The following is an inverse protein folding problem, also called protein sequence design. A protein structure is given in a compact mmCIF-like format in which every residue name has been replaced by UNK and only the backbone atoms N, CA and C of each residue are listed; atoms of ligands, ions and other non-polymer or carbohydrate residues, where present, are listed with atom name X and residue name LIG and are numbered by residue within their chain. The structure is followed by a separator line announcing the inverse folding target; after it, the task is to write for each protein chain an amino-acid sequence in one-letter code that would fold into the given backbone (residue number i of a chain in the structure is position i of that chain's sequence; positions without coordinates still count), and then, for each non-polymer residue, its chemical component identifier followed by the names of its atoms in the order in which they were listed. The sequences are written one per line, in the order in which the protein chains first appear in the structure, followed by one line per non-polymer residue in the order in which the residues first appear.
data_IF_102896121109
#
_entry.id   IF_102896121109
#
_cell.length_a   1.000
_cell.length_b   1.000
_cell.length_c   1.000
_cell.angle_alpha   90.00
_cell.angle_beta   90.00
_cell.angle_gamma   90.00
#
_symmetry.space_group_name_H-M   'P 1'
#
loop_
_entity.id
_entity.type
_entity.pdbx_description
1 polymer ?
#
# COMPACT_ATOMS: atom_id res chain seq x y z
N UNK A 1 -14.11 25.80 17.70
CA UNK A 1 -13.20 26.21 18.70
C UNK A 1 -12.38 25.16 19.36
N UNK A 2 -10.92 25.45 19.24
CA UNK A 2 -10.27 24.33 19.39
C UNK A 2 -9.72 24.54 20.60
N UNK A 3 -9.02 23.82 21.83
CA UNK A 3 -8.35 23.20 22.84
C UNK A 3 -6.45 23.18 22.59
N UNK A 4 -5.69 23.96 23.25
CA UNK A 4 -4.43 23.78 23.21
C UNK A 4 -3.58 22.36 23.10
N UNK A 5 -2.73 21.79 22.11
CA UNK A 5 -2.53 20.53 22.11
C UNK A 5 -1.78 20.42 23.50
N UNK A 6 -1.90 19.00 24.23
CA UNK A 6 -1.18 18.81 25.23
C UNK A 6 -0.47 17.20 25.39
N UNK A 7 0.43 17.25 25.80
CA UNK A 7 1.80 16.23 25.50
C UNK A 7 1.56 15.42 26.76
N UNK A 8 1.77 14.67 26.59
CA UNK A 8 1.26 13.00 27.85
C UNK A 8 2.40 11.71 27.40
N UNK A 9 2.96 11.29 28.18
CA UNK A 9 3.55 9.90 28.16
C UNK A 9 2.46 8.66 28.11
N UNK A 10 2.89 7.86 27.42
CA UNK A 10 1.89 6.23 27.95
C UNK A 10 2.41 5.55 28.94
N UNK A 11 1.51 5.11 29.74
CA UNK A 11 1.91 4.51 31.13
C UNK A 11 2.68 3.26 31.01
N UNK A 12 2.69 2.34 29.42
CA UNK A 12 3.43 1.25 29.55
C UNK A 12 5.04 1.33 29.73
N UNK A 13 5.38 2.90 30.06
CA UNK A 13 7.04 2.95 30.23
C UNK A 13 7.91 2.63 28.91
N UNK A 14 7.25 2.98 27.73
CA UNK A 14 8.05 2.50 26.53
C UNK A 14 8.58 3.94 25.48
N UNK A 15 8.74 4.98 26.42
CA UNK A 15 9.58 6.45 25.92
C UNK A 15 8.13 6.62 24.64
N UNK A 16 7.20 6.63 24.94
CA UNK A 16 6.18 6.84 24.00
C UNK A 16 5.59 8.54 24.64
N UNK A 17 5.25 9.26 23.58
CA UNK A 17 4.62 10.58 23.81
C UNK A 17 3.45 10.63 22.76
N UNK A 18 2.77 10.70 23.47
CA UNK A 18 1.05 11.25 23.02
C UNK A 18 1.04 12.43 22.71
N UNK A 19 0.63 13.31 21.96
CA UNK A 19 0.20 14.75 21.61
C UNK A 19 -0.97 14.52 21.04
N UNK A 20 -1.94 15.65 21.89
CA UNK A 20 -3.52 15.47 21.69
C UNK A 20 -4.25 16.81 21.97
N UNK A 21 -5.07 17.25 21.26
CA UNK A 21 -6.19 18.26 21.31
C UNK A 21 -7.57 17.52 20.81
N UNK A 22 -8.35 18.41 21.41
CA UNK A 22 -9.99 18.17 20.92
C UNK A 22 -11.04 19.74 20.81
N UNK A 23 -11.91 19.47 19.62
CA UNK A 23 -12.43 20.43 19.41
C UNK A 23 -13.54 20.22 19.83
N UNK A 24 -14.44 21.12 20.34
CA UNK A 24 -15.45 21.57 20.32
C UNK A 24 -16.88 22.49 19.21
N UNK A 25 -18.43 22.28 19.08
CA UNK A 25 -18.92 22.38 18.38
C UNK A 25 -18.91 22.71 16.59
N UNK A 26 -18.20 21.14 16.79
CA UNK A 26 -18.18 21.01 15.23
C UNK A 26 -19.78 20.84 14.38
N UNK A 27 -19.91 22.24 13.45
CA UNK A 27 -21.06 22.45 12.83
C UNK A 27 -21.63 21.75 11.49
N UNK A 28 -20.21 21.23 10.80
CA UNK A 28 -20.57 20.31 9.78
C UNK A 28 -19.04 19.25 9.56
N UNK A 29 -19.21 18.49 8.50
CA UNK A 29 -17.94 17.76 8.24
C UNK A 29 -16.72 18.37 7.46
N UNK A 30 -15.68 18.07 8.15
CA UNK A 30 -14.62 18.90 8.68
C UNK A 30 -13.46 18.03 8.17
N UNK A 31 -11.88 18.80 7.79
CA UNK A 31 -10.47 18.08 7.72
C UNK A 31 -9.82 18.55 8.68
N UNK A 32 -9.12 17.78 9.46
CA UNK A 32 -8.09 18.40 10.38
C UNK A 32 -6.92 17.75 9.72
N UNK A 33 -5.65 18.71 10.30
CA UNK A 33 -4.25 18.02 9.79
C UNK A 33 -3.62 18.62 10.93
N UNK A 34 -2.36 18.07 10.53
CA UNK A 34 -1.70 17.93 11.63
C UNK A 34 0.03 17.94 11.21
N UNK A 35 1.04 19.06 11.74
CA UNK A 35 2.04 19.27 11.41
C UNK A 35 3.05 19.14 12.31
N UNK A 36 4.51 19.53 11.49
CA UNK A 36 5.54 19.48 12.88
C UNK A 36 6.81 20.57 12.04
N UNK A 37 7.01 21.42 12.45
CA UNK A 37 7.62 22.98 12.03
C UNK A 37 7.43 22.96 10.44
N UNK A 38 5.85 23.19 10.47
CA UNK A 38 5.09 24.00 9.34
C UNK A 38 5.04 22.75 8.02
N UNK A 39 5.61 21.46 7.92
CA UNK A 39 5.09 20.40 6.64
C UNK A 39 4.11 19.51 7.61
N UNK A 40 3.27 19.02 7.24
CA UNK A 40 2.04 18.55 7.06
C UNK A 40 2.19 16.97 7.17
N UNK A 41 2.29 16.97 8.31
CA UNK A 41 2.64 15.11 8.75
C UNK A 41 1.40 14.08 8.85
N UNK A 42 -0.08 14.40 8.66
CA UNK A 42 -1.07 13.89 8.80
C UNK A 42 -2.60 14.37 8.43
N UNK A 43 -3.25 14.06 7.86
CA UNK A 43 -4.76 14.33 7.61
C UNK A 43 -5.75 13.27 7.66
N UNK A 44 -6.90 13.59 7.93
CA UNK A 44 -8.12 12.56 8.33
C UNK A 44 -9.75 14.36 8.12
N UNK A 45 -10.13 13.09 7.75
CA UNK A 45 -11.96 13.72 7.84
C UNK A 45 -12.81 13.36 9.42
N UNK A 46 -13.53 14.07 9.38
CA UNK A 46 -13.67 14.10 10.52
C UNK A 46 -15.30 14.41 10.64
N UNK A 47 -16.25 14.36 11.34
CA UNK A 47 -17.85 14.24 11.23
C UNK A 47 -18.47 15.47 12.13
N UNK A 48 -19.52 16.11 11.61
CA UNK A 48 -20.29 17.25 12.09
C UNK A 48 -20.92 16.59 13.54
N UNK A 49 -20.83 17.12 15.16
CA UNK A 49 -20.65 16.73 16.06
C UNK A 49 -19.80 15.92 16.46
N UNK A 50 -18.48 15.37 16.10
CA UNK A 50 -17.86 14.71 16.65
C UNK A 50 -16.80 15.42 17.87
N UNK A 51 -16.55 15.15 18.84
CA UNK A 51 -15.80 15.89 19.87
C UNK A 51 -15.03 14.87 20.71
N UNK A 52 -14.61 13.80 19.79
CA UNK A 52 -13.36 12.87 20.12
C UNK A 52 -12.05 13.63 20.51
N UNK A 53 -11.30 13.43 21.45
CA UNK A 53 -9.72 13.89 21.55
C UNK A 53 -9.18 13.56 19.68
N UNK A 54 -8.28 14.12 19.18
CA UNK A 54 -7.89 13.54 18.24
C UNK A 54 -6.18 13.63 18.75
N UNK A 55 -5.22 12.33 19.04
CA UNK A 55 -3.78 11.77 19.56
C UNK A 55 -3.12 11.23 18.37
N UNK A 56 -1.85 12.19 18.57
CA UNK A 56 -0.70 11.93 17.46
C UNK A 56 0.19 11.11 18.42
N UNK A 57 0.16 9.76 18.20
CA UNK A 57 1.22 8.83 18.63
C UNK A 57 2.61 9.41 18.35
N UNK A 58 3.85 9.42 19.06
CA UNK A 58 5.41 9.55 17.96
C UNK A 58 5.92 8.52 19.39
N UNK A 59 6.32 7.06 18.52
CA UNK A 59 6.15 6.13 19.37
C UNK A 59 8.19 6.51 19.60
N UNK A 60 8.78 6.12 20.49
CA UNK A 60 10.16 6.11 20.98
C UNK A 60 10.68 7.81 20.99
N UNK A 61 10.38 8.62 21.64
CA UNK A 61 10.53 9.83 21.37
C UNK A 61 11.35 9.88 21.82
N UNK A 62 12.58 10.79 20.90
CA UNK A 62 13.60 11.41 21.50
C UNK A 62 14.09 12.54 20.90
N UNK A 63 15.71 13.70 20.95
CA UNK A 63 15.69 14.78 20.62
C UNK A 63 15.40 14.99 19.51
N UNK A 64 15.56 14.28 18.05
CA UNK A 64 15.21 14.56 16.57
C UNK A 64 13.84 14.83 16.50
N UNK A 65 12.78 14.13 17.70
CA UNK A 65 11.19 14.48 17.42
C UNK A 65 10.81 15.60 18.14
N UNK A 66 11.62 16.72 18.53
CA UNK A 66 11.92 17.99 19.52
C UNK A 66 11.49 19.30 17.91
N UNK A 67 10.42 20.04 18.14
CA UNK A 67 9.94 20.92 17.46
C UNK A 67 8.59 21.42 17.48
N UNK A 68 7.86 22.32 16.79
CA UNK A 68 6.53 23.52 16.52
C UNK A 68 5.48 22.15 16.08
N UNK A 69 4.47 20.93 16.92
CA UNK A 69 3.71 20.55 16.59
C UNK A 69 2.28 21.51 16.01
N UNK A 70 1.72 21.62 15.02
CA UNK A 70 0.58 22.06 14.43
C UNK A 70 -0.92 21.42 14.54
N UNK A 71 -1.74 21.70 15.13
CA UNK A 71 -3.18 20.92 14.72
C UNK A 71 -3.80 22.10 14.06
N UNK A 72 -4.68 21.71 12.72
CA UNK A 72 -5.67 23.10 12.42
C UNK A 72 -7.07 22.00 12.35
N UNK A 73 -8.02 22.74 11.94
CA UNK A 73 -9.48 22.25 11.52
C UNK A 73 -9.91 22.61 10.87
N UNK A 74 -10.43 23.15 9.46
CA UNK A 74 -11.04 23.14 8.23
C UNK A 74 -12.36 22.77 7.85
N UNK A 75 -13.76 23.47 7.50
CA UNK A 75 -14.35 23.37 6.70
C UNK A 75 -15.23 24.93 6.11
N UNK A 76 -16.38 24.81 5.97
CA UNK A 76 -17.04 25.41 5.05
C UNK A 76 -17.16 27.09 6.01
N UNK A 77 -17.31 27.38 7.46
CA UNK A 77 -17.11 28.20 8.00
C UNK A 77 -15.84 29.01 8.81
N UNK A 78 -14.55 28.27 7.80
CA UNK A 78 -13.63 28.70 8.02
C UNK A 78 -12.55 27.77 8.63
N UNK A 79 -11.23 27.89 9.18
CA UNK A 79 -10.22 27.24 9.91
C UNK A 79 -10.12 28.08 11.25
N UNK A 80 -9.47 26.80 12.23
CA UNK A 80 -9.45 26.89 13.80
C UNK A 80 -8.02 26.33 14.26
N UNK A 81 -7.08 26.51 14.56
CA UNK A 81 -5.48 25.96 14.47
C UNK A 81 -5.00 26.67 16.57
N UNK A 82 -4.07 25.62 16.64
CA UNK A 82 -3.03 25.61 17.67
C UNK A 82 -2.12 25.24 17.30
N UNK A 83 -1.17 25.48 18.16
CA UNK A 83 0.24 25.01 18.13
C UNK A 83 1.02 24.31 19.63
N UNK A 84 1.93 24.06 19.80
CA UNK A 84 2.46 23.19 20.85
C UNK A 84 4.56 23.20 20.49
N UNK A 85 5.15 23.38 21.43
CA UNK A 85 6.52 23.38 21.34
C UNK A 85 6.61 22.23 22.31
N UNK A 86 7.34 20.87 21.35
CA UNK A 86 7.34 19.61 22.31
C UNK A 86 9.28 20.17 22.36
N UNK A 87 9.31 20.73 23.12
CA UNK A 87 11.28 20.91 23.81
C UNK A 87 12.02 19.26 23.67
N UNK A 88 13.22 19.75 23.80
CA UNK A 88 14.09 18.63 23.90
C UNK A 88 14.31 18.39 25.64
N UNK A 89 13.82 19.45 26.55
CA UNK A 89 13.37 19.25 27.95
C UNK A 89 12.38 18.43 28.17
N UNK A 90 11.03 18.69 27.73
CA UNK A 90 9.92 17.77 27.62
C UNK A 90 10.07 16.43 27.26
N UNK A 91 10.76 16.22 26.46
CA UNK A 91 11.22 14.96 25.61
C UNK A 91 12.16 14.49 26.90
N UNK A 92 13.25 14.57 27.64
CA UNK A 92 14.32 14.22 28.28
C UNK A 92 13.40 13.89 29.81
N UNK A 93 13.00 14.79 30.29
CA UNK A 93 11.88 14.82 31.39
C UNK A 93 10.61 13.83 31.25
N UNK A 94 10.75 13.00 29.97
CA UNK A 94 9.95 12.29 29.46
C UNK A 94 10.35 10.96 29.59
N UNK A 95 11.53 10.80 29.27
CA UNK A 95 12.73 9.95 28.82
C UNK A 95 13.29 9.15 30.27
N UNK A 96 12.88 8.79 30.73
CA UNK A 96 13.05 8.06 32.16
C UNK A 96 13.81 6.16 32.11
N UNK A 97 14.04 5.98 31.03
CA UNK A 97 14.68 5.45 30.34
C UNK A 97 16.03 5.19 29.70
N UNK A 98 16.72 5.03 30.63
CA UNK A 98 18.48 4.87 29.72
C UNK A 98 18.55 2.85 30.29
N UNK A 99 19.35 2.84 29.09
CA UNK A 99 19.02 1.35 28.06
C UNK A 99 19.83 0.40 29.17
N UNK A 100 19.72 -0.02 30.06
CA UNK A 100 19.91 -0.64 31.64
C UNK A 100 20.33 -2.33 31.06
N UNK A 101 20.56 -2.78 29.97
CA UNK A 101 20.59 -3.92 29.61
C UNK A 101 19.41 -4.78 29.47
N UNK A 102 18.27 -4.57 30.18
CA UNK A 102 17.57 -5.71 29.99
C UNK A 102 16.19 -5.55 28.65
N UNK A 103 16.78 -6.62 28.57
CA UNK A 103 16.00 -6.79 27.27
C UNK A 103 14.18 -6.99 27.02
N UNK A 104 13.65 -6.35 25.93
CA UNK A 104 12.35 -6.36 26.21
C UNK A 104 11.83 -7.91 25.60
N UNK A 105 10.68 -8.24 26.00
CA UNK A 105 9.87 -9.28 25.64
C UNK A 105 9.04 -9.00 24.46
N UNK A 106 8.32 -9.50 23.55
CA UNK A 106 7.71 -9.19 21.97
C UNK A 106 6.81 -10.36 21.43
N UNK A 107 5.95 -9.76 20.99
CA UNK A 107 5.10 -10.90 20.67
C UNK A 107 5.06 -10.94 19.55
N UNK A 108 5.74 -11.68 18.49
CA UNK A 108 5.32 -11.57 16.70
C UNK A 108 4.25 -12.70 15.91
N UNK A 109 4.05 -12.14 14.84
CA UNK A 109 3.02 -12.86 14.29
C UNK A 109 3.14 -12.97 12.61
N UNK A 110 4.37 -13.75 12.19
CA UNK A 110 5.03 -13.63 10.96
C UNK A 110 4.02 -14.18 10.03
N UNK A 111 3.61 -13.51 8.70
CA UNK A 111 3.16 -13.82 7.63
C UNK A 111 4.07 -14.15 6.47
N UNK A 112 4.17 -15.91 6.19
CA UNK A 112 4.62 -16.78 5.55
C UNK A 112 3.79 -16.64 4.18
N UNK A 113 4.64 -16.53 3.40
CA UNK A 113 4.15 -16.80 1.50
C UNK A 113 4.69 -18.27 1.22
N UNK A 114 4.10 -18.97 1.07
CA UNK A 114 4.29 -20.38 0.90
C UNK A 114 4.43 -21.00 -0.58
N UNK A 115 3.43 -20.01 -1.66
CA UNK A 115 3.32 -20.24 -3.27
C UNK A 115 3.76 -18.93 -3.89
N UNK A 116 4.86 -18.33 -3.57
CA UNK A 116 4.99 -17.20 -4.68
C UNK A 116 3.84 -16.13 -4.63
N UNK A 117 4.21 -15.18 -5.56
CA UNK A 117 3.19 -13.95 -6.01
C UNK A 117 2.12 -14.06 -5.83
N UNK A 118 1.20 -15.25 -6.12
CA UNK A 118 -0.04 -15.26 -6.01
C UNK A 118 -0.74 -16.40 -4.61
N UNK A 119 0.56 -15.74 -3.70
CA UNK A 119 0.06 -16.60 -2.60
C UNK A 119 -0.40 -15.38 -2.12
N UNK A 120 -2.00 -15.66 -1.09
CA UNK A 120 -1.81 -14.43 -0.29
C UNK A 120 -1.41 -13.97 1.23
N UNK A 121 -0.44 -15.09 1.37
CA UNK A 121 0.22 -15.56 2.72
C UNK A 121 -0.49 -15.79 3.81
N UNK A 122 -0.06 -16.53 4.78
CA UNK A 122 -0.36 -17.48 5.57
C UNK A 122 -0.01 -16.49 7.08
N UNK A 123 -1.04 -16.51 7.76
CA UNK A 123 -0.54 -15.59 9.57
C UNK A 123 -0.39 -17.24 10.02
N UNK A 124 0.82 -17.25 10.58
CA UNK A 124 1.44 -18.80 11.54
C UNK A 124 1.22 -17.92 12.96
N UNK A 125 1.20 -18.98 13.80
CA UNK A 125 0.88 -19.00 15.29
C UNK A 125 1.66 -17.67 16.12
N UNK A 126 1.58 -17.35 16.82
CA UNK A 126 2.34 -15.91 17.65
C UNK A 126 3.23 -16.67 18.11
N UNK A 127 4.35 -16.28 18.29
CA UNK A 127 6.02 -16.18 18.78
C UNK A 127 6.07 -15.43 19.86
N UNK A 128 6.56 -15.66 21.21
CA UNK A 128 6.88 -14.84 21.97
C UNK A 128 8.47 -15.07 22.23
N UNK A 129 8.87 -13.56 22.28
CA UNK A 129 10.26 -14.28 22.35
C UNK A 129 10.71 -12.53 22.94
N UNK A 130 12.46 -12.69 23.17
CA UNK A 130 12.85 -11.75 23.85
C UNK A 130 14.06 -10.86 22.82
N UNK A 131 13.86 -9.50 22.65
CA UNK A 131 15.10 -8.78 21.95
C UNK A 131 15.70 -7.98 22.31
N UNK A 132 17.01 -7.36 22.29
CA UNK A 132 18.11 -6.39 22.94
C UNK A 132 17.74 -5.52 21.68
N UNK A 133 17.80 -3.93 21.98
CA UNK A 133 18.02 -3.20 21.60
C UNK A 133 19.53 -2.88 21.23
N UNK A 134 20.23 -3.09 20.02
CA UNK A 134 21.63 -2.91 20.03
C UNK A 134 21.98 -1.18 19.38
N UNK A 135 20.94 -0.62 18.35
CA UNK A 135 21.66 0.49 17.67
C UNK A 135 20.00 0.96 17.44
N UNK A 136 19.49 2.29 18.09
CA UNK A 136 19.12 3.37 18.28
C UNK A 136 18.74 4.20 16.76
N UNK A 137 17.67 4.08 15.84
CA UNK A 137 17.58 5.64 15.17
C UNK A 137 18.53 5.49 13.63
N UNK A 138 17.92 4.54 13.12
CA UNK A 138 18.66 4.00 11.97
C UNK A 138 17.78 4.78 10.49
N UNK A 139 17.90 6.07 10.83
CA UNK A 139 17.13 6.79 9.37
C UNK A 139 16.74 8.35 9.95
N UNK A 140 16.55 8.79 8.91
CA UNK A 140 16.25 10.21 9.01
C UNK A 140 15.31 10.51 8.66
N UNK A 141 13.52 9.59 8.61
CA UNK A 141 12.64 9.91 8.14
C UNK A 141 11.25 10.57 8.73
N UNK A 142 11.00 11.46 9.07
CA UNK A 142 10.01 11.66 9.25
C UNK A 142 8.03 10.84 9.39
N UNK A 143 7.87 9.76 9.23
CA UNK A 143 7.73 9.01 8.86
C UNK A 143 7.73 7.81 9.32
N UNK A 144 8.55 7.37 9.71
CA UNK A 144 9.07 5.59 10.43
C UNK A 144 10.33 5.93 11.04
N UNK A 145 10.42 5.10 12.41
CA UNK A 145 11.21 5.09 13.67
C UNK A 145 11.65 3.52 12.84
N UNK A 146 13.40 3.64 13.16
CA UNK A 146 14.31 2.26 12.69
C UNK A 146 15.33 1.84 13.64
N UNK A 147 15.61 1.03 14.13
CA UNK A 147 16.32 0.61 15.05
C UNK A 147 16.86 -0.90 14.64
N UNK A 148 17.86 -1.44 15.46
CA UNK A 148 18.38 -2.73 15.45
C UNK A 148 18.54 -3.11 16.38
N UNK A 149 17.99 -4.82 16.98
CA UNK A 149 17.88 -5.35 17.88
C UNK A 149 18.67 -6.95 17.43
N UNK A 150 19.54 -7.44 18.76
CA UNK A 150 19.68 -8.52 18.91
C UNK A 150 18.19 -9.44 19.18
N UNK A 151 18.27 -10.35 18.71
CA UNK A 151 17.20 -11.63 19.00
C UNK A 151 17.90 -12.42 20.15
N UNK A 152 17.06 -12.49 21.32
CA UNK A 152 17.87 -13.43 22.40
C UNK A 152 17.16 -14.80 22.37
N UNK A 153 15.50 -15.00 22.30
CA UNK A 153 15.11 -16.19 21.86
C UNK A 153 14.22 -16.16 21.58
N UNK A 154 13.12 -17.00 20.85
CA UNK A 154 11.60 -17.25 20.84
C UNK A 154 11.39 -16.50 19.75
N UNK A 155 11.36 -16.21 18.17
CA UNK A 155 11.16 -15.86 17.13
C UNK A 155 11.97 -17.29 16.12
N UNK A 156 12.05 -18.32 16.49
CA UNK A 156 12.48 -19.33 15.56
C UNK A 156 11.19 -19.84 15.05
N UNK A 157 11.10 -20.36 13.66
CA UNK A 157 12.29 -20.04 12.34
C UNK A 157 12.55 -19.02 11.76
N UNK A 158 12.16 -17.61 12.23
CA UNK A 158 11.75 -17.07 11.35
C UNK A 158 13.13 -15.72 11.87
N UNK A 159 13.76 -15.90 12.81
CA UNK A 159 15.03 -14.66 13.24
C UNK A 159 15.61 -15.93 14.19
N UNK A 160 16.82 -16.71 14.16
CA UNK A 160 17.78 -17.87 15.19
C UNK A 160 17.96 -16.79 16.66
N UNK A 161 18.24 -16.90 17.58
CA UNK A 161 19.00 -16.55 18.71
C UNK A 161 20.19 -16.36 18.31
N UNK A 162 20.58 -14.76 19.31
CA UNK A 162 22.16 -14.16 18.60
C UNK A 162 21.78 -13.46 16.67
N UNK A 163 21.14 -13.53 16.51
CA UNK A 163 21.12 -13.11 15.01
C UNK A 163 20.06 -11.52 15.28
N UNK A 164 20.69 -10.42 14.44
CA UNK A 164 20.83 -8.84 14.39
C UNK A 164 19.27 -8.76 13.21
N UNK A 165 18.07 -8.33 14.18
CA UNK A 165 16.91 -7.72 13.03
C UNK A 165 16.70 -5.89 13.12
N UNK A 166 16.06 -5.85 11.67
CA UNK A 166 16.09 -4.47 12.02
C UNK A 166 14.21 -4.24 12.40
N UNK A 167 13.93 -3.74 13.23
CA UNK A 167 12.50 -2.92 13.84
C UNK A 167 12.44 -1.55 13.51
N UNK A 168 11.09 -1.71 12.50
CA UNK A 168 10.23 -0.79 12.35
C UNK A 168 8.79 -0.26 12.78
N UNK A 169 8.82 0.62 13.29
CA UNK A 169 7.64 1.23 13.65
C UNK A 169 7.46 3.03 12.79
N UNK A 170 5.74 2.67 11.94
CA UNK A 170 5.76 3.99 11.75
C UNK A 170 5.21 5.13 12.96
N UNK A 171 6.20 6.33 12.18
CA UNK A 171 5.83 7.34 13.63
C UNK A 171 5.67 8.63 12.85
N UNK A 172 4.75 9.84 13.21
CA UNK A 172 4.28 9.46 14.23
C UNK A 172 2.54 8.71 13.64
N UNK A 173 1.85 8.55 14.37
CA UNK A 173 0.48 7.78 14.05
C UNK A 173 -0.61 9.07 14.65
N UNK A 174 -1.65 9.00 13.84
CA UNK A 174 -2.77 9.64 14.34
C UNK A 174 -3.39 8.60 14.02
N UNK A 175 -4.73 9.19 15.59
CA UNK A 175 -5.95 8.29 16.08
C UNK A 175 -6.63 8.86 16.62
N UNK A 176 -8.39 8.77 16.08
CA UNK A 176 -9.05 9.41 16.97
C UNK A 176 -9.57 8.69 18.49
N UNK A 177 -9.87 9.25 19.31
CA UNK A 177 -10.62 8.36 20.46
C UNK A 177 -9.92 8.90 21.95
N UNK A 178 -10.49 8.23 22.98
CA UNK A 178 -9.72 8.44 24.28
C UNK A 178 -8.88 7.06 24.68
N UNK A 179 -9.32 6.06 24.30
CA UNK A 179 -8.85 5.09 24.61
C UNK A 179 -7.46 4.68 23.81
N UNK A 180 -6.31 4.02 24.04
CA UNK A 180 -5.36 3.65 23.24
C UNK A 180 -5.47 2.15 22.83
N UNK A 181 -7.19 1.66 22.79
CA UNK A 181 -7.17 0.51 22.23
C UNK A 181 -7.25 1.29 20.57
N UNK A 182 -8.00 2.63 20.34
CA UNK A 182 -7.87 3.27 19.08
C UNK A 182 -6.84 3.10 18.33
N UNK A 183 -5.53 3.17 19.05
CA UNK A 183 -4.02 2.92 18.46
C UNK A 183 -3.77 2.15 18.19
N UNK A 184 -4.06 0.97 18.91
CA UNK A 184 -3.45 -0.38 18.39
C UNK A 184 -4.17 -0.52 17.04
N UNK A 185 -5.62 -0.50 17.29
CA UNK A 185 -6.73 -0.85 16.00
C UNK A 185 -5.62 -0.17 14.86
N UNK A 186 -5.86 1.05 14.91
CA UNK A 186 -5.53 1.90 14.08
C UNK A 186 -3.86 2.18 13.43
N UNK A 187 -3.17 1.48 14.07
CA UNK A 187 -1.66 1.21 13.70
C UNK A 187 -1.58 -0.44 13.13
N UNK A 188 -2.44 -1.47 14.10
CA UNK A 188 -2.77 -2.55 13.21
C UNK A 188 -3.64 -2.40 11.81
N UNK A 189 -4.52 -1.40 11.50
CA UNK A 189 -5.13 -1.09 10.10
C UNK A 189 -3.74 -0.53 9.02
N UNK A 190 -3.07 0.34 9.74
CA UNK A 190 -2.01 0.81 8.67
C UNK A 190 -1.22 -0.47 8.59
N UNK A 191 -0.69 -0.93 9.20
CA UNK A 191 0.42 -2.20 9.14
C UNK A 191 -0.61 -3.14 8.21
N UNK A 192 -1.89 -3.31 8.55
CA UNK A 192 -2.38 -4.50 7.42
C UNK A 192 -2.19 -3.86 5.96
N UNK A 193 -2.45 -2.58 5.43
CA UNK A 193 -1.96 -2.10 4.18
C UNK A 193 -0.43 -1.72 3.49
N UNK A 194 0.02 -2.10 4.48
CA UNK A 194 1.53 -1.60 4.70
C UNK A 194 2.79 -3.66 4.25
N UNK A 195 1.49 -4.12 5.36
CA UNK A 195 2.12 -5.72 5.39
C UNK A 195 1.36 -6.75 4.30
N UNK A 196 0.71 -5.96 2.91
CA UNK A 196 0.51 -6.98 2.27
C UNK A 196 1.81 -7.04 1.10
N UNK A 197 3.14 -6.62 2.37
CA UNK A 197 4.35 -6.64 1.63
C UNK A 197 5.13 -7.36 2.35
N UNK A 198 5.29 -7.04 3.69
CA UNK A 198 6.25 -7.11 4.97
C UNK A 198 5.56 -7.73 6.31
N UNK A 199 5.92 -8.82 6.99
CA UNK A 199 5.30 -8.93 8.41
C UNK A 199 5.37 -8.03 9.52
N UNK A 200 4.70 -8.40 10.23
CA UNK A 200 3.80 -7.82 11.82
C UNK A 200 4.30 -8.52 12.51
N UNK A 201 4.20 -7.82 13.69
CA UNK A 201 4.30 -8.03 15.10
C UNK A 201 3.65 -7.66 16.00
N UNK A 202 2.61 -8.28 17.09
CA UNK A 202 1.82 -7.71 18.11
C UNK A 202 1.67 -8.13 19.51
N UNK A 203 2.27 -7.02 19.85
CA UNK A 203 1.57 -6.42 21.41
C UNK A 203 2.78 -5.85 22.12
N UNK A 204 2.61 -5.03 23.25
CA UNK A 204 3.85 -4.53 24.49
C UNK A 204 4.56 -3.35 23.40
N UNK A 205 4.48 -3.29 22.42
CA UNK A 205 5.15 -1.92 21.71
C UNK A 205 4.47 -1.36 20.32
N UNK A 206 3.91 -0.44 19.90
CA UNK A 206 2.93 -0.51 19.12
C UNK A 206 3.73 -0.94 17.72
N UNK A 207 3.01 -2.00 16.85
CA UNK A 207 2.95 -2.75 16.33
C UNK A 207 4.05 -2.55 15.02
N UNK A 208 5.20 -3.07 15.22
CA UNK A 208 6.58 -2.75 14.23
C UNK A 208 6.33 -4.28 13.15
N UNK A 209 6.99 -3.38 12.06
CA UNK A 209 7.67 -4.76 11.14
C UNK A 209 8.77 -5.29 11.93
N UNK A 210 8.95 -6.24 11.52
CA UNK A 210 10.53 -6.98 11.98
C UNK A 210 11.45 -7.78 11.01
N UNK A 211 12.15 -6.76 10.42
CA UNK A 211 12.80 -7.94 8.87
C UNK A 211 14.21 -8.03 9.33
N UNK A 212 14.96 -9.31 8.65
CA UNK A 212 15.97 -9.13 8.47
C UNK A 212 16.91 -8.24 8.52
N UNK A 213 18.33 -7.80 9.01
CA UNK A 213 19.46 -6.82 8.72
C UNK A 213 20.03 -7.26 7.83
N UNK A 214 19.98 -6.32 7.01
CA UNK A 214 20.66 -5.93 5.83
C UNK A 214 22.14 -5.48 5.78
N UNK A 215 22.93 -6.01 6.04
CA UNK A 215 24.35 -6.04 5.77
C UNK A 215 25.10 -5.10 4.45
N UNK A 216 25.11 -3.81 4.72
CA UNK A 216 26.43 -3.37 3.73
C UNK A 216 25.58 -1.71 3.77
N UNK A 217 25.58 -1.32 2.18
CA UNK A 217 25.63 0.41 1.71
C UNK A 217 23.87 -0.08 1.67
N UNK A 218 23.08 0.97 2.55
CA UNK A 218 22.19 1.02 2.02
C UNK A 218 21.58 2.50 1.29
N UNK A 219 20.53 1.88 0.34
CA UNK A 219 20.40 3.05 -0.58
C UNK A 219 19.43 2.89 -1.25
N UNK A 220 18.85 3.97 -1.29
CA UNK A 220 17.54 4.44 -2.43
C UNK A 220 17.45 4.26 -4.13
N UNK A 221 16.69 3.55 -4.77
CA UNK A 221 16.74 3.45 -6.15
C UNK A 221 16.09 3.77 -6.77
N UNK A 222 14.97 3.44 -5.93
CA UNK A 222 13.48 4.57 -6.33
C UNK A 222 12.64 5.48 -5.85
N UNK A 223 12.40 6.56 -5.26
CA UNK A 223 11.40 6.97 -4.06
C UNK A 223 10.20 8.38 -5.16
N UNK A 224 9.24 8.37 -4.82
CA UNK A 224 8.38 9.35 -4.92
C UNK A 224 8.28 10.75 -4.51
N UNK A 225 8.51 11.87 -5.57
CA UNK A 225 8.52 12.97 -5.33
C UNK A 225 6.89 13.66 -5.10
N UNK A 226 6.95 14.98 -4.87
CA UNK A 226 6.17 15.57 -4.23
C UNK A 226 5.15 16.01 -5.35
N UNK A 227 5.96 16.39 -6.95
CA UNK A 227 4.76 16.52 -7.82
C UNK A 227 4.34 14.62 -8.30
N UNK A 228 4.78 13.94 -8.34
CA UNK A 228 4.07 12.78 -8.39
C UNK A 228 4.97 12.11 -9.50
N UNK A 229 6.23 12.53 -9.73
CA UNK A 229 7.44 12.02 -10.87
C UNK A 229 8.04 10.80 -9.61
N UNK A 230 8.66 9.65 -10.25
CA UNK A 230 9.64 8.90 -10.01
C UNK A 230 11.06 9.18 -9.95
N UNK A 231 11.89 9.51 -9.33
CA UNK A 231 13.56 9.73 -9.34
C UNK A 231 13.56 7.92 -9.16
N UNK A 232 14.21 7.89 -10.32
CA UNK A 232 15.05 6.61 -10.55
C UNK A 232 16.76 6.39 -10.54
N UNK A 233 17.53 5.67 -10.17
CA UNK A 233 18.51 6.40 -9.80
C UNK A 233 19.62 5.48 -10.95
N UNK A 234 19.36 5.15 -12.07
CA UNK A 234 19.49 4.43 -13.15
C UNK A 234 21.36 4.53 -13.30
N UNK A 235 21.89 5.47 -12.43
CA UNK A 235 23.15 5.54 -12.53
C UNK A 235 24.11 4.27 -12.26
N UNK A 236 23.75 3.12 -11.00
CA UNK A 236 23.73 1.91 -10.98
C UNK A 236 23.77 0.66 -11.87
N UNK A 237 24.38 -0.66 -11.87
CA UNK A 237 23.91 -1.77 -12.52
C UNK A 237 22.20 -2.15 -11.46
N UNK A 238 22.14 -2.15 -9.99
CA UNK A 238 21.07 -2.15 -9.46
C UNK A 238 19.88 -1.22 -9.61
N UNK A 239 20.62 -0.02 -9.58
CA UNK A 239 19.34 0.51 -10.25
C UNK A 239 18.71 0.45 -11.62
N UNK A 240 19.29 0.53 -12.57
CA UNK A 240 19.04 -0.06 -13.87
C UNK A 240 18.12 -1.27 -13.83
N UNK A 241 18.54 -2.63 -12.62
CA UNK A 241 17.91 -3.73 -12.86
C UNK A 241 15.99 -3.25 -12.24
N UNK A 242 16.05 -2.54 -10.75
CA UNK A 242 15.34 -1.86 -10.29
C UNK A 242 14.18 -0.91 -11.39
N UNK A 243 14.75 0.13 -11.93
CA UNK A 243 14.09 0.71 -13.51
C UNK A 243 13.66 -0.04 -14.17
N UNK A 244 13.95 -1.80 -14.67
CA UNK A 244 13.65 -2.64 -15.26
C UNK A 244 12.51 -3.26 -14.79
N UNK A 245 12.86 -3.34 -13.13
CA UNK A 245 11.72 -4.53 -12.49
C UNK A 245 10.64 -3.61 -12.54
N UNK A 246 10.29 -2.07 -12.00
CA UNK A 246 9.18 -1.32 -12.17
C UNK A 246 8.43 -1.38 -13.79
N UNK A 247 9.13 -0.89 -14.94
CA UNK A 247 8.76 -1.43 -16.27
C UNK A 247 8.14 -3.33 -16.29
N UNK A 248 8.82 -4.06 -15.47
CA UNK A 248 8.38 -5.23 -16.10
C UNK A 248 6.85 -5.62 -15.38
N UNK A 249 6.80 -5.06 -14.17
CA UNK A 249 5.60 -4.79 -13.27
C UNK A 249 4.48 -3.87 -13.79
N UNK A 250 4.71 -3.21 -14.64
CA UNK A 250 3.58 -2.10 -15.33
C UNK A 250 3.52 -3.25 -16.01
N UNK A 251 4.14 -3.35 -17.08
CA UNK A 251 3.69 -4.66 -18.47
C UNK A 251 3.06 -5.85 -17.69
N UNK A 252 3.48 -6.25 -17.12
CA UNK A 252 2.71 -7.31 -16.22
C UNK A 252 1.61 -7.59 -15.46
N UNK A 253 1.06 -6.18 -15.09
CA UNK A 253 -0.07 -5.92 -14.75
C UNK A 253 -1.16 -4.85 -15.62
N UNK A 254 -0.72 -5.01 -16.50
CA UNK A 254 -1.49 -4.21 -17.88
C UNK A 254 -1.54 -2.72 -17.20
N UNK A 255 -0.33 -1.88 -16.47
CA UNK A 255 -0.05 -1.01 -16.73
C UNK A 255 -1.17 -0.45 -14.79
N UNK A 256 -1.52 -1.31 -14.25
CA UNK A 256 -2.57 -0.89 -13.09
C UNK A 256 -1.66 -1.00 -11.79
N UNK A 257 -0.86 -1.59 -11.50
CA UNK A 257 0.60 -1.42 -10.53
C UNK A 257 2.19 -0.56 -10.99
N UNK A 258 2.05 0.14 -10.23
CA UNK A 258 3.29 0.63 -10.22
C UNK A 258 4.32 0.51 -9.08
N UNK A 259 5.37 0.00 -9.05
CA UNK A 259 6.57 0.71 -7.38
C UNK A 259 7.07 1.90 -7.68
N UNK A 260 6.33 2.07 -6.66
CA UNK A 260 7.17 4.17 -6.45
C UNK A 260 8.19 4.21 -5.35
N UNK A 261 8.52 3.63 -4.41
CA UNK A 261 9.75 3.27 -3.61
C UNK A 261 10.22 1.62 -3.34
N UNK A 262 11.49 1.78 -4.08
CA UNK A 262 12.49 0.90 -4.00
C UNK A 262 13.89 1.16 -2.71
N UNK A 263 14.20 0.98 -2.54
CA UNK A 263 15.08 0.61 -1.20
C UNK A 263 15.79 -0.73 -0.98
N UNK A 264 16.80 -0.38 -0.02
CA UNK A 264 17.84 -1.69 0.76
C UNK A 264 19.13 -1.84 0.00
N UNK A 265 19.68 -3.03 0.22
CA UNK A 265 21.19 -3.38 0.34
C UNK A 265 21.13 -4.21 -1.45
N UNK A 266 22.43 -3.48 -2.14
CA UNK A 266 22.36 -4.11 -3.32
C UNK A 266 21.23 -5.07 -4.25
N UNK A 267 21.11 -6.04 -4.19
CA UNK A 267 19.86 -6.76 -4.60
C UNK A 267 19.12 -7.11 -3.49
N UNK A 268 18.81 -7.08 -2.69
CA UNK A 268 17.76 -6.98 -1.48
C UNK A 268 17.69 -5.84 -1.20
N UNK A 269 15.93 -6.07 -1.72
CA UNK A 269 15.23 -4.91 -1.15
C UNK A 269 13.94 -4.92 -0.38
N UNK A 270 13.52 -3.97 0.37
CA UNK A 270 13.29 -3.49 1.69
C UNK A 270 12.34 -2.06 1.36
N UNK A 271 11.21 -1.97 2.24
CA UNK A 271 10.31 -0.58 2.43
C UNK A 271 9.86 -0.58 0.50
N UNK A 272 9.05 -1.47 0.06
CA UNK A 272 8.69 -1.30 -1.21
C UNK A 272 7.78 -0.52 -1.22
N UNK A 273 7.53 0.70 -1.56
CA UNK A 273 6.62 1.11 -1.93
C UNK A 273 5.65 0.51 -3.42
N UNK A 274 4.23 0.71 -3.08
CA UNK A 274 3.77 0.73 -5.00
C UNK A 274 2.35 1.60 -4.83
N UNK A 275 1.95 1.60 -5.80
CA UNK A 275 0.57 2.38 -6.27
C UNK A 275 -0.12 2.22 -7.24
N UNK A 276 -1.49 2.27 -7.23
CA UNK A 276 -2.33 1.49 -8.28
C UNK A 276 -2.77 2.56 -9.12
N UNK A 277 -3.01 2.15 -10.03
CA UNK A 277 -4.16 3.42 -11.18
C UNK A 277 -5.46 3.44 -11.37
N UNK A 278 -6.19 2.49 -9.93
CA UNK A 278 -7.58 3.21 -9.96
C UNK A 278 -7.97 1.97 -8.85
N UNK A 279 -8.44 2.98 -7.44
CA UNK A 279 -8.91 2.34 -6.42
C UNK A 279 -9.51 0.99 -6.35
N UNK A 280 -8.79 0.25 -5.53
CA UNK A 280 -9.28 -1.30 -5.32
C UNK A 280 -8.85 -2.15 -6.33
N UNK A 281 -8.38 -1.56 -6.60
CA UNK A 281 -7.30 -2.76 -7.87
C UNK A 281 -7.17 -4.59 -7.29
N UNK A 282 -7.40 -5.48 -7.38
CA UNK A 282 -7.05 -7.13 -6.58
C UNK A 282 -7.26 -6.85 -5.55
N UNK A 283 -8.41 -6.07 -4.71
CA UNK A 283 -8.20 -6.18 -3.08
C UNK A 283 -7.21 -5.09 -2.55
N UNK A 284 -6.57 -4.31 -2.85
CA UNK A 284 -5.48 -3.28 -2.44
C UNK A 284 -6.37 -2.11 -1.94
N UNK A 285 -6.30 -2.02 -1.20
CA UNK A 285 -6.69 -0.73 -0.09
C UNK A 285 -6.35 0.24 -0.21
N UNK A 286 -5.39 0.39 -1.35
CA UNK A 286 -4.61 2.10 -1.85
C UNK A 286 -5.54 2.93 -2.98
N UNK A 287 -5.35 4.39 -2.85
CA UNK A 287 -5.72 5.05 -3.50
C UNK A 287 -5.05 5.26 -4.61
N UNK A 288 -6.39 5.16 -5.65
CA UNK A 288 -5.55 5.43 -7.12
C UNK A 288 -4.68 6.91 -7.05
N UNK A 289 -3.85 6.33 -7.89
CA UNK A 289 -2.71 7.86 -8.01
C UNK A 289 -2.33 7.98 -9.79
N UNK A 290 -3.59 8.20 -11.08
CA UNK A 290 -3.17 7.85 -11.95
C UNK A 290 -1.97 8.68 -12.95
N UNK A 291 -1.40 10.07 -11.74
CA UNK A 291 -0.51 11.33 -12.21
C UNK A 291 0.58 10.08 -12.71
N UNK A 292 1.15 9.35 -11.42
CA UNK A 292 2.50 8.58 -11.42
C UNK A 292 2.88 7.63 -12.39
N UNK A 293 1.86 6.93 -12.93
CA UNK A 293 1.91 6.20 -14.61
C UNK A 293 2.16 7.00 -15.36
N UNK A 294 1.14 8.59 -15.63
CA UNK A 294 1.17 9.00 -16.64
C UNK A 294 3.12 9.75 -16.54
N UNK A 295 3.40 10.11 -15.32
CA UNK A 295 4.96 10.34 -15.38
C UNK A 295 5.83 9.48 -15.58
N UNK A 296 5.55 8.00 -14.83
CA UNK A 296 6.19 7.18 -15.25
C UNK A 296 6.85 6.58 -16.89
N UNK A 297 5.65 6.51 -17.59
CA UNK A 297 5.36 6.33 -19.17
C UNK A 297 6.11 7.15 -19.78
N UNK A 298 6.11 8.75 -19.47
CA UNK A 298 6.97 9.71 -20.27
C UNK A 298 8.29 9.57 -19.66
N UNK A 299 9.03 9.38 -18.54
CA UNK A 299 9.89 9.90 -17.94
C UNK A 299 10.88 8.21 -18.68
N UNK A 300 10.62 7.36 -18.22
CA UNK A 300 11.36 5.90 -18.63
C UNK A 300 11.98 5.66 -19.28
N UNK A 301 12.98 5.30 -19.51
CA UNK A 301 13.57 5.02 -20.53
C UNK A 301 14.31 3.70 -20.18
N UNK A 302 13.97 2.69 -21.80
CA UNK A 302 14.06 1.20 -21.48
C UNK A 302 15.52 1.26 -21.26
N UNK A 303 16.68 0.35 -20.49
CA UNK A 303 17.43 0.34 -20.63
C UNK A 303 18.01 -1.07 -20.87
N UNK A 304 19.27 -1.79 -21.01
CA UNK A 304 19.71 -3.25 -21.09
C UNK A 304 19.21 -3.97 -21.15
N UNK A 305 18.50 -4.54 -19.63
CA UNK A 305 17.89 -5.11 -18.35
C UNK A 305 16.39 -5.36 -19.37
N UNK A 306 15.83 -3.51 -19.82
CA UNK A 306 14.65 -3.77 -20.45
C UNK A 306 14.60 -4.67 -22.03
N UNK A 307 15.58 -4.71 -22.81
CA UNK A 307 16.06 -5.46 -23.25
C UNK A 307 15.87 -6.85 -23.55
N UNK A 308 17.21 -7.26 -22.79
CA UNK A 308 17.19 -8.56 -21.71
C UNK A 308 15.76 -9.44 -21.98
N UNK A 309 14.53 -8.95 -20.52
CA UNK A 309 13.34 -8.89 -20.86
C UNK A 309 12.34 -9.10 -21.88
N UNK A 310 12.91 -8.46 -23.03
CA UNK A 310 11.74 -8.45 -24.40
C UNK A 310 10.37 -7.15 -23.84
N UNK A 311 10.59 -6.65 -23.11
CA UNK A 311 9.67 -5.08 -22.32
C UNK A 311 9.28 -4.58 -23.68
N UNK A 312 8.07 -3.95 -24.02
CA UNK A 312 7.59 -3.20 -25.01
C UNK A 312 7.82 -1.81 -24.72
N UNK A 313 8.28 -1.34 -25.15
CA UNK A 313 8.94 -0.02 -24.81
C UNK A 313 7.84 1.23 -24.73
N UNK A 314 7.28 1.87 -23.14
CA UNK A 314 6.48 2.46 -22.83
C UNK A 314 5.54 3.86 -23.98
N UNK A 315 6.79 4.36 -24.33
CA UNK A 315 5.99 5.46 -25.46
C UNK A 315 5.50 4.55 -26.95
N UNK A 316 5.91 3.56 -27.36
CA UNK A 316 4.77 2.59 -28.52
C UNK A 316 3.64 2.34 -28.07
N UNK A 317 3.55 2.25 -26.34
CA UNK A 317 2.36 1.50 -25.78
C UNK A 317 0.94 2.65 -25.72
N UNK A 318 1.46 3.91 -25.42
CA UNK A 318 0.58 4.94 -25.11
C UNK A 318 -0.25 5.06 -26.82
N UNK A 319 0.60 4.92 -27.71
CA UNK A 319 0.58 5.70 -29.59
C UNK A 319 -0.76 4.38 -29.38
N UNK A 320 -0.82 2.98 -28.72
CA UNK A 320 -2.26 2.15 -29.20
C UNK A 320 -3.29 2.05 -28.27
N UNK A 321 -3.05 3.16 -27.10
CA UNK A 321 -3.79 3.29 -25.92
C UNK A 321 -4.91 4.19 -26.16
N UNK A 322 -5.05 5.24 -27.04
CA UNK A 322 -6.10 6.27 -27.63
C UNK A 322 -6.77 5.70 -28.46
N UNK A 323 -7.87 6.40 -28.26
CA UNK A 323 -9.27 5.39 -28.59
C UNK A 323 -9.38 6.61 -30.36
N UNK A 324 -9.40 5.17 -31.05
CA UNK A 324 -9.78 5.66 -32.06
C UNK A 324 -11.19 6.75 -32.61
N UNK A 325 -10.90 7.78 -32.80
CA UNK A 325 -12.03 9.12 -33.16
C UNK A 325 -12.92 8.35 -34.28
N UNK A 326 -14.10 8.33 -33.66
CA UNK A 326 -15.15 8.12 -34.84
C UNK A 326 -15.15 8.68 -35.73
N UNK A 327 -15.34 8.26 -37.12
CA UNK A 327 -15.11 9.22 -38.27
C UNK A 327 -16.57 9.06 -38.39
N UNK A 328 -16.61 10.43 -38.26
CA UNK A 328 -17.98 11.14 -38.37
C UNK A 328 -18.73 10.72 -39.70
N UNK A 329 -20.09 10.31 -39.85
CA UNK A 329 -20.45 10.59 -40.97
C UNK A 329 -21.40 11.32 -41.98
N UNK A 330 -20.63 11.18 -43.24
CA UNK A 330 -20.94 11.68 -44.40
C UNK A 330 -22.00 11.35 -45.11
N UNK A 331 -23.00 11.51 -44.82
CA UNK A 331 -24.42 10.73 -45.84
C UNK A 331 -24.25 12.27 -46.82
N UNK A 332 -23.69 10.89 -48.62
CA UNK A 332 -24.26 12.12 -49.60
C UNK A 332 -25.44 11.89 -50.45
N UNK A 333 -25.43 13.43 -50.75
CA UNK A 333 -27.01 13.90 -50.84
C UNK A 333 -26.87 14.51 -52.41
N UNK A 334 -26.62 14.27 -53.30
CA UNK A 334 -27.05 14.78 -54.62
C UNK A 334 -26.46 16.04 -55.50
N UNK A 335 -26.52 16.03 -56.31
CA UNK A 335 -26.36 16.60 -57.50
C UNK A 335 -25.77 16.38 -59.11
N UNK A 336 -26.82 16.34 -59.87
CA UNK A 336 -26.48 16.26 -61.28
C UNK A 336 -25.41 15.98 -62.19
N UNK A 337 -25.99 14.83 -63.04
CA UNK A 337 -25.73 14.67 -64.60
C UNK A 337 -25.28 15.45 -65.33
N UNK A 338 -24.18 14.81 -65.99
CA UNK A 338 -24.43 14.26 -67.65
C UNK A 338 -22.96 13.44 -68.23
N UNK A 339 -23.28 12.51 -68.49
CA UNK A 339 -23.00 12.42 -70.15
C UNK A 339 -22.21 12.27 -70.88
N UNK A 340 -21.16 10.90 -71.88
CA UNK A 340 -21.68 9.49 -72.41
C UNK A 340 -20.55 8.71 -72.02
N UNK A 341 -20.24 7.72 -72.08
CA UNK A 341 -20.19 6.68 -73.37
C UNK A 341 -20.33 5.26 -73.81
N UNK A 342 -19.60 4.93 -74.59
CA UNK A 342 -19.49 3.28 -75.14
C UNK A 342 -18.53 2.54 -74.03
N UNK A 343 -18.59 1.08 -74.33
CA UNK A 343 -18.87 0.27 -74.65
C UNK A 343 -18.99 -1.24 -74.21
N UNK A 344 -20.25 -2.22 -74.48
CA UNK A 344 -19.59 -3.75 -74.27
C UNK A 344 -20.47 -4.18 -75.80
N UNK A 345 -20.17 -5.36 -75.73
CA UNK A 345 -20.50 -6.88 -75.64
C UNK A 345 -19.88 -7.81 -75.16
N UNK A 346 -21.06 -8.72 -74.02
CA UNK A 346 -21.78 -9.92 -74.32
C UNK A 346 -20.51 -11.32 -73.86
N UNK A 347 -20.93 -12.52 -73.75
CA UNK A 347 -22.03 -13.22 -73.32
C UNK A 347 -22.38 -14.66 -72.82
N UNK A 348 -22.89 -15.36 -72.47
CA UNK A 348 -23.33 -16.71 -71.80
C UNK A 348 -22.67 -17.20 -70.03
N UNK A 349 -23.46 -17.73 -69.62
CA UNK A 349 -24.48 -18.62 -69.76
C UNK A 349 -23.67 -19.77 -69.34
N UNK A 350 -23.70 -21.23 -68.57
CA UNK A 350 -24.70 -21.48 -67.99
C UNK A 350 -25.17 -22.39 -66.64
N UNK A 351 -26.09 -22.78 -66.34
CA UNK A 351 -25.81 -23.93 -64.77
C UNK A 351 -26.12 -25.55 -65.47
N UNK A 352 -25.66 -26.61 -64.43
CA UNK A 352 -26.98 -26.66 -63.47
C UNK A 352 -25.77 -28.50 -62.44
N UNK A 353 -26.33 -28.41 -61.74
CA UNK A 353 -26.95 -29.65 -60.72
C UNK A 353 -26.44 -29.86 -59.41
N UNK A 354 -27.46 -30.43 -58.59
CA UNK A 354 -27.87 -30.35 -56.81
C UNK A 354 -28.10 -31.78 -56.76
N UNK A 355 -28.09 -32.89 -55.81
CA UNK A 355 -29.25 -32.74 -54.67
C UNK A 355 -28.28 -33.02 -53.49
N UNK A 356 -28.90 -32.45 -52.56
CA UNK A 356 -29.75 -32.93 -51.07
C UNK A 356 -29.46 -33.83 -50.47
N UNK A 357 -30.22 -34.49 -48.74
CA UNK A 357 -29.62 -35.25 -48.30
C UNK A 357 -30.84 -36.35 -47.60
N UNK A 358 -31.10 -35.98 -46.38
CA UNK A 358 -31.05 -35.99 -44.79
C UNK A 358 -31.16 -37.30 -43.87
N UNK A 359 -30.83 -36.86 -42.94
CA UNK A 359 -31.77 -36.66 -41.46
C UNK A 359 -30.61 -37.00 -39.81
N UNK A 360 -31.58 -36.36 -38.71
CA UNK A 360 -32.39 -36.44 -37.85
C UNK A 360 -32.66 -37.45 -37.28
N UNK A 361 -32.66 -37.89 -35.95
CA UNK A 361 -32.79 -36.75 -34.70
C UNK A 361 -32.23 -37.42 -33.33
N UNK A 362 -32.35 -36.06 -32.32
CA UNK A 362 -33.17 -36.48 -30.76
C UNK A 362 -34.15 -37.60 -30.32
N UNK A 363 -34.55 -37.51 -29.59
CA UNK A 363 -33.79 -37.05 -27.93
C UNK A 363 -33.97 -38.05 -26.84
N UNK A 364 -33.37 -38.53 -25.45
CA UNK A 364 -33.92 -38.14 -24.73
C UNK A 364 -34.17 -40.09 -23.67
N UNK A 365 -34.19 -40.11 -22.30
CA UNK A 365 -34.51 -40.59 -21.25
C UNK A 365 -34.30 -42.33 -21.30
N UNK A 366 -34.25 -42.44 -19.50
CA UNK A 366 -34.41 -44.07 -19.41
C UNK A 366 -34.11 -44.78 -18.27
N UNK A 367 -34.38 -44.50 -16.75
CA UNK A 367 -33.99 -45.82 -15.94
C UNK A 367 -32.75 -46.08 -14.98
N UNK A 368 -33.12 -46.62 -13.90
CA UNK A 368 -32.44 -47.11 -12.73
C UNK A 368 -32.47 -48.28 -12.35
N UNK A 369 -32.29 -49.40 -11.30
CA UNK A 369 -31.45 -48.45 -9.91
C UNK A 369 -30.54 -50.07 -9.60
N UNK A 370 -29.63 -49.26 -8.50
CA UNK A 370 -29.59 -50.49 -7.19
C UNK A 370 -29.24 -49.76 -6.05
N UNK A 371 -29.66 -49.90 -4.72
CA UNK A 371 -29.19 -50.69 -3.47
C UNK A 371 -27.70 -49.60 -2.75
N UNK A 372 -27.03 -49.54 -1.38
CA UNK A 372 -28.03 -49.85 -0.51
C UNK A 372 -27.95 -48.19 0.67
N UNK A 373 -28.88 -48.23 1.57
CA UNK A 373 -28.81 -48.21 3.30
C UNK A 373 -28.07 -46.75 3.64
N UNK A 374 -28.38 -46.21 4.79
CA UNK A 374 -27.84 -45.16 5.93
C UNK A 374 -28.30 -45.91 7.18
N UNK A 375 -27.69 -44.41 7.61
CA UNK A 375 -27.78 -44.50 8.93
C UNK A 375 -27.26 -43.17 9.98
N UNK A 376 -28.46 -42.07 9.81
CA UNK A 376 -28.79 -41.44 11.28
C UNK A 376 -27.64 -41.39 12.73
N UNK A 377 -27.31 -40.64 13.41
CA UNK A 377 -28.24 -39.63 13.90
C UNK A 377 -27.86 -38.07 14.35
N UNK A 378 -28.32 -37.12 14.86
CA UNK A 378 -28.79 -35.82 14.44
C UNK A 378 -27.95 -34.79 14.93
N UNK A 379 -28.46 -33.51 14.25
CA UNK A 379 -28.11 -31.84 15.26
C UNK A 379 -29.03 -31.95 16.31
N UNK A 380 -28.57 -31.31 17.42
CA UNK A 380 -29.04 -30.68 18.39
C UNK A 380 -29.93 -29.34 17.97
N UNK A 381 -31.34 -28.93 18.90
CA UNK A 381 -32.31 -27.94 18.53
C UNK A 381 -31.84 -26.93 19.12
N UNK A 382 -32.61 -25.66 19.41
CA UNK A 382 -32.73 -24.34 20.06
C UNK A 382 -33.12 -24.25 21.38
N UNK A 383 -32.58 -23.60 22.33
CA UNK A 383 -33.64 -22.99 23.58
C UNK A 383 -35.67 -22.99 23.01
N UNK A 384 -36.33 -22.86 23.74
CA UNK A 384 -36.66 -21.68 24.63
C UNK A 384 -35.65 -21.64 26.15
#
# INVERSE_FOLDING_TARGET
VIRKIRAETFSDASGHVKLWCQFFNILSDSTVKWYKNEEEIAHFKRSAGEETPINLAVAQASSKDSGVYGCSITNEYGTDSTDFLLSAEILAGMSLREALGVGEEIEMTPLIFTKGLADSGTWVDKFFGRIMTAESHLGDGCSHKVWRAKVIYGLEPVFESGNTCVIKVRSPITYGGKEDSSLIERNLDIMKKECKAQNLAPNAVPYATVETNLEGVYKKYADLDHTGGIDVRTGSEVGQKCSTFQHWIFQWTNGNLLLTRLEGVDTKLTGVGFSVKSTGHQGLTAEGNPKVFEHFVSHHKCNYFCGLLGLKPLKVMDSLMTPVKPKGSRSPLLQRKKVSSSCSPQLNRKAVASPRPPRKAEQDSGSTPMKEKATDVPKVGNTP
#
